data_IF_975587184967
#
_entry.id   IF_975587184967
#
_cell.length_a   1.000
_cell.length_b   1.000
_cell.length_c   1.000
_cell.angle_alpha   90.00
_cell.angle_beta   90.00
_cell.angle_gamma   90.00
#
_symmetry.space_group_name_H-M   'P 1'
#
loop_
_entity.id
_entity.type
_entity.pdbx_description
1 polymer ?
#
# COMPACT_ATOMS: atom_id res chain seq x y z
N UNK A 1 23.55 22.08 -4.44
CA UNK A 1 23.17 21.21 -3.76
C UNK A 1 22.18 20.58 -3.75
N UNK A 2 22.07 19.45 -4.39
CA UNK A 2 20.56 18.50 -4.48
C UNK A 2 19.78 18.28 -3.25
N UNK A 3 19.35 18.80 -3.23
CA UNK A 3 17.91 18.70 -1.50
C UNK A 3 16.87 17.74 -1.95
N UNK A 4 17.60 16.57 -2.72
CA UNK A 4 16.53 15.37 -2.64
C UNK A 4 16.61 14.84 -1.27
N UNK A 5 15.29 14.92 -0.34
CA UNK A 5 14.98 14.37 0.28
C UNK A 5 15.23 12.91 0.10
N UNK A 6 15.79 12.62 1.24
CA UNK A 6 16.62 10.85 1.17
C UNK A 6 15.18 10.00 1.27
N UNK A 7 14.95 9.18 0.15
CA UNK A 7 13.89 8.34 -0.15
C UNK A 7 14.03 7.37 1.16
N UNK A 8 12.97 7.73 1.70
CA UNK A 8 12.88 6.28 3.36
C UNK A 8 12.11 5.23 2.83
N UNK A 9 12.87 4.27 3.64
CA UNK A 9 12.01 3.11 3.11
C UNK A 9 10.73 2.96 3.24
N UNK A 10 9.71 4.00 4.20
CA UNK A 10 8.13 3.93 4.01
C UNK A 10 7.91 4.71 2.41
N UNK A 11 8.65 5.68 2.37
CA UNK A 11 8.40 6.34 1.31
C UNK A 11 8.11 5.44 -0.48
N UNK A 12 9.34 4.75 -0.16
CA UNK A 12 9.90 3.59 -1.17
C UNK A 12 8.72 2.40 -1.34
N UNK A 13 8.42 2.21 0.11
CA UNK A 13 7.47 0.93 0.14
C UNK A 13 6.21 1.16 -0.04
N UNK A 14 5.43 2.46 -0.08
CA UNK A 14 4.43 3.39 -0.10
C UNK A 14 3.93 3.24 -1.64
N UNK A 15 4.92 3.78 -2.49
CA UNK A 15 5.80 3.64 -3.59
C UNK A 15 5.25 2.21 -4.47
N UNK A 16 6.00 1.45 -3.87
CA UNK A 16 5.74 0.07 -4.70
C UNK A 16 4.29 -0.55 -3.95
N UNK A 17 3.70 -0.23 -3.24
CA UNK A 17 2.40 -0.60 -2.96
C UNK A 17 1.50 -0.45 -3.36
N UNK A 18 1.60 1.40 -3.38
CA UNK A 18 0.84 2.19 -4.26
C UNK A 18 0.68 1.96 -5.83
N UNK A 19 1.62 1.75 -6.64
CA UNK A 19 1.64 1.27 -7.67
C UNK A 19 0.76 -0.02 -7.75
N UNK A 20 0.74 -1.09 -7.19
CA UNK A 20 0.24 -1.92 -7.26
C UNK A 20 -0.88 -2.28 -6.90
N UNK A 21 -1.76 -1.26 -6.15
CA UNK A 21 -3.16 -0.76 -5.71
C UNK A 21 -3.72 0.19 -6.55
N UNK A 22 -3.46 1.13 -7.14
CA UNK A 22 -3.96 2.00 -7.83
C UNK A 22 -3.81 3.35 -7.14
N UNK A 23 -2.78 4.01 -5.82
CA UNK A 23 -2.86 4.64 -5.15
C UNK A 23 -1.51 5.46 -4.79
N UNK A 24 -1.70 6.97 -5.14
CA UNK A 24 -0.32 7.35 -4.41
C UNK A 24 0.53 6.54 -3.32
N UNK A 25 1.95 6.98 -3.30
CA UNK A 25 2.36 6.88 -1.90
C UNK A 25 1.74 7.68 -0.62
N UNK A 26 1.63 9.02 -1.19
CA UNK A 26 0.66 9.83 0.11
C UNK A 26 -0.58 9.33 0.57
N UNK A 27 -1.36 8.47 -0.24
CA UNK A 27 -2.98 7.36 -0.17
C UNK A 27 -2.54 6.50 0.60
N UNK A 28 -1.11 5.81 0.22
CA UNK A 28 -1.02 4.84 0.96
C UNK A 28 -0.64 5.36 2.25
N UNK A 29 -0.28 5.88 2.67
CA UNK A 29 -0.06 6.76 4.01
C UNK A 29 -1.01 7.16 5.12
N UNK A 30 -1.89 7.44 4.25
CA UNK A 30 -2.86 8.21 4.83
C UNK A 30 -3.91 7.26 5.00
N UNK A 31 -4.05 6.25 4.43
CA UNK A 31 -5.54 5.66 4.36
C UNK A 31 -5.29 4.19 4.42
N UNK A 32 -3.76 3.40 4.18
CA UNK A 32 -3.39 1.97 4.68
C UNK A 32 -3.11 1.81 6.00
N UNK A 33 -4.07 1.34 6.73
CA UNK A 33 -4.01 0.99 8.17
C UNK A 33 -3.15 -0.13 8.42
N UNK A 34 -3.15 -1.21 7.23
CA UNK A 34 -2.90 -2.31 7.72
C UNK A 34 -2.13 -3.22 6.58
N UNK A 35 -1.12 -4.01 6.66
CA UNK A 35 -0.07 -4.54 5.49
C UNK A 35 -0.26 -6.19 5.80
N UNK A 36 -1.10 -6.94 5.44
CA UNK A 36 -1.02 -8.43 5.89
C UNK A 36 -0.48 -9.47 4.71
N UNK A 37 0.45 -10.35 5.00
CA UNK A 37 1.05 -11.19 4.35
C UNK A 37 0.51 -12.07 4.35
N UNK A 38 -0.55 -12.48 2.88
CA UNK A 38 -0.79 -14.02 3.04
C UNK A 38 0.28 -15.37 2.96
N UNK A 39 -0.48 -16.50 3.76
CA UNK A 39 0.51 -17.48 4.30
C UNK A 39 1.38 -18.05 2.95
N UNK A 40 2.85 -17.86 3.23
CA UNK A 40 3.80 -18.73 2.10
C UNK A 40 3.77 -17.83 0.87
N UNK A 41 2.72 -16.88 0.62
CA UNK A 41 2.85 -16.48 -0.96
C UNK A 41 3.17 -14.82 -0.99
N UNK A 42 3.84 -14.13 -2.03
CA UNK A 42 4.43 -12.80 -2.19
C UNK A 42 2.84 -12.09 -2.74
N UNK A 43 1.73 -12.46 -2.29
CA UNK A 43 0.56 -11.66 -2.06
C UNK A 43 0.51 -10.86 -0.52
N UNK A 44 -0.78 -9.65 -0.76
CA UNK A 44 -0.45 -8.95 0.57
C UNK A 44 -2.51 -8.81 0.66
N UNK A 45 -2.76 -8.59 1.76
CA UNK A 45 -3.62 -8.24 1.84
C UNK A 45 -3.95 -6.79 2.42
N UNK A 46 -4.48 -5.68 2.00
CA UNK A 46 -3.96 -4.17 2.64
C UNK A 46 -5.84 -3.63 3.22
N UNK A 47 -5.45 -3.28 3.90
CA UNK A 47 -6.60 -2.88 5.00
C UNK A 47 -6.82 -1.55 4.83
N UNK A 48 -8.02 -0.75 4.65
CA UNK A 48 -8.14 0.53 4.80
C UNK A 48 -8.68 1.24 6.34
N UNK A 49 -8.41 2.58 6.09
CA UNK A 49 -9.18 3.34 7.18
C UNK A 49 -10.93 3.62 6.92
N UNK A 50 -11.98 3.11 7.92
CA UNK A 50 -13.03 4.04 7.56
C UNK A 50 -13.32 5.13 7.11
N UNK A 51 -12.54 5.64 7.13
CA UNK A 51 -12.49 7.66 6.98
C UNK A 51 -12.09 7.37 5.43
N UNK A 52 -11.76 6.42 4.80
CA UNK A 52 -10.94 6.38 3.59
C UNK A 52 -12.17 7.23 2.37
N UNK A 53 -11.91 8.11 2.02
CA UNK A 53 -12.56 8.82 1.04
C UNK A 53 -13.41 7.90 -0.36
N UNK A 54 -14.67 7.69 -0.42
CA UNK A 54 -15.57 6.99 -1.57
C UNK A 54 -14.44 7.14 -2.95
N UNK A 55 -14.38 8.49 -2.84
CA UNK A 55 -13.33 9.02 -4.50
C UNK A 55 -12.32 8.07 -4.54
N UNK A 56 -11.58 7.68 -3.21
CA UNK A 56 -9.85 7.13 -2.91
C UNK A 56 -10.34 5.75 -2.91
N UNK A 57 -11.19 5.69 -2.88
CA UNK A 57 -11.93 3.85 -2.92
C UNK A 57 -12.27 3.16 -4.14
N UNK A 58 -12.86 4.60 -4.62
CA UNK A 58 -12.80 3.90 -6.15
C UNK A 58 -12.12 3.98 -7.06
N UNK A 59 -10.78 4.50 -6.94
CA UNK A 59 -9.42 3.78 -8.08
C UNK A 59 -8.85 3.05 -7.13
N UNK A 60 -9.29 2.43 -6.43
CA UNK A 60 -8.36 0.97 -5.57
C UNK A 60 -8.56 -0.09 -6.14
N UNK A 61 -7.65 -0.50 -6.57
CA UNK A 61 -7.66 -2.06 -7.69
C UNK A 61 -7.83 -3.13 -6.82
N UNK A 62 -9.34 -3.65 -7.27
CA UNK A 62 -9.68 -5.15 -6.53
C UNK A 62 -10.21 -4.83 -5.48
N UNK A 63 -10.64 -3.40 -5.17
CA UNK A 63 -11.62 -2.89 -4.07
C UNK A 63 -13.21 -3.71 -4.30
N UNK A 64 -13.77 -4.50 -3.88
CA UNK A 64 -14.94 -5.03 -3.66
C UNK A 64 -16.18 -4.69 -2.70
N UNK A 65 -15.88 -2.83 -2.76
CA UNK A 65 -17.16 -2.37 -1.69
C UNK A 65 -16.64 -2.74 -0.43
N UNK A 66 -15.45 -3.11 0.24
CA UNK A 66 -14.97 -3.36 1.27
C UNK A 66 -13.94 -2.23 2.15
N UNK A 67 -13.33 -2.57 2.81
CA UNK A 67 -12.44 -1.52 3.23
C UNK A 67 -11.13 -2.77 3.73
N UNK A 68 -10.75 -3.65 2.48
CA UNK A 68 -9.64 -4.47 1.81
C UNK A 68 -9.42 -4.98 0.67
N UNK A 69 -8.51 -4.83 0.29
CA UNK A 69 -8.09 -5.45 -1.16
C UNK A 69 -7.05 -6.44 -0.91
N UNK A 70 -6.92 -7.70 -1.95
CA UNK A 70 -5.84 -8.29 -2.52
C UNK A 70 -4.90 -8.09 -3.23
N UNK A 71 -3.85 -7.37 -3.11
CA UNK A 71 -2.87 -7.16 -3.91
C UNK A 71 -2.44 -9.19 -4.27
N UNK A 72 -2.11 -8.45 -6.01
CA UNK A 72 -0.91 -9.35 -6.73
C UNK A 72 0.41 -9.90 -6.21
N UNK A 73 1.06 -10.41 -6.62
CA UNK A 73 1.84 -10.90 -5.27
C UNK A 73 3.06 -9.53 -6.16
N UNK A 74 3.68 -8.69 -5.10
CA UNK A 74 4.41 -8.01 -4.82
C UNK A 74 5.80 -8.18 -4.22
N UNK A 75 6.60 -8.00 -5.49
CA UNK A 75 8.28 -7.36 -5.05
C UNK A 75 8.48 -6.24 -3.93
N UNK A 76 9.09 -6.28 -2.83
CA UNK A 76 8.77 -5.27 -2.18
C UNK A 76 10.49 -4.83 -2.21
N UNK A 77 11.12 -5.72 -3.14
CA UNK A 77 12.82 -5.40 -3.34
C UNK A 77 13.68 -5.89 -1.87
N UNK A 78 13.61 -6.61 -1.17
CA UNK A 78 14.33 -6.86 -0.08
C UNK A 78 13.58 -5.97 1.11
N UNK A 79 12.59 -4.81 0.95
CA UNK A 79 12.15 -4.24 2.19
C UNK A 79 11.35 -5.44 3.08
N UNK A 80 11.86 -4.94 4.49
CA UNK A 80 11.24 -5.70 5.49
C UNK A 80 9.91 -5.45 5.62
N UNK A 81 8.64 -6.14 5.08
CA UNK A 81 7.25 -5.35 5.57
C UNK A 81 7.20 -6.03 6.97
N UNK A 82 7.43 -4.92 8.38
CA UNK A 82 6.86 -5.64 9.60
C UNK A 82 5.38 -5.15 9.26
N UNK A 83 4.79 -6.04 9.85
CA UNK A 83 3.27 -6.11 10.60
C UNK A 83 2.91 -4.77 11.19
N UNK A 84 2.46 -3.13 10.69
CA UNK A 84 2.35 -2.56 11.35
C UNK A 84 1.06 -2.59 11.88
#
# INVERSE_FOLDING_TARGET
MSNQPEETTEVRRNRILGGAIGLTPWEVADYVTRIQRKDNSDEYIIHFGIETPELVRANIIGLQGGLFTHTRPIDFEGLQISTI
#
